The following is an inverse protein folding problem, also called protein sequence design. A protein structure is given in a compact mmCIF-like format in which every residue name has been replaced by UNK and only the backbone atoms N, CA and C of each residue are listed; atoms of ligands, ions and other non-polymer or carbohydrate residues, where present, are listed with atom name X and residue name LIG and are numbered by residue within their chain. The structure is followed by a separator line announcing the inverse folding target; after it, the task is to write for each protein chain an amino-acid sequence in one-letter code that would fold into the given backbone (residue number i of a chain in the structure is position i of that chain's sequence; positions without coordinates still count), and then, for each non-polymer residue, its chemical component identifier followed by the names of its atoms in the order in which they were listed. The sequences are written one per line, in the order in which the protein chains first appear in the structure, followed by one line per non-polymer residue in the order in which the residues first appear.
data_IF_854377726332
#
_entry.id   IF_854377726332
#
_cell.length_a   1.000
_cell.length_b   1.000
_cell.length_c   1.000
_cell.angle_alpha   90.00
_cell.angle_beta   90.00
_cell.angle_gamma   90.00
#
_symmetry.space_group_name_H-M   'P 1'
#
loop_
_entity.id
_entity.type
_entity.pdbx_description
1 polymer ?
#
# COMPACT_ATOMS: atom_id res chain seq x y z
N UNK A 1 -10.41 -6.83 8.76
CA UNK A 1 -9.23 -7.31 8.21
C UNK A 1 -9.79 -8.31 7.39
N UNK A 2 -9.34 -8.23 5.51
CA UNK A 2 -9.13 -9.36 4.78
C UNK A 2 -9.11 -10.65 5.09
N UNK A 3 -9.64 -11.76 4.68
CA UNK A 3 -9.45 -12.98 5.34
C UNK A 3 -8.15 -13.46 4.02
N UNK A 4 -7.32 -14.13 4.64
CA UNK A 4 -5.95 -14.57 3.30
C UNK A 4 -6.36 -15.03 2.24
N UNK A 5 -7.24 -15.59 2.06
CA UNK A 5 -7.82 -15.76 0.51
C UNK A 5 -8.27 -14.90 -0.36
N UNK A 6 -8.86 -14.13 0.52
CA UNK A 6 -9.47 -12.96 -0.36
C UNK A 6 -8.12 -11.92 -0.60
N UNK A 7 -7.34 -12.09 0.52
CA UNK A 7 -6.21 -10.40 0.00
C UNK A 7 -5.51 -11.18 -1.32
N UNK A 8 -5.03 -9.27 -2.16
CA UNK A 8 -5.34 -9.65 -3.18
C UNK A 8 -3.66 -10.07 -3.49
N UNK A 9 -3.86 -10.62 -4.71
CA UNK A 9 -2.45 -11.04 -5.43
C UNK A 9 -1.41 -10.62 -6.32
N UNK A 10 -0.33 -9.91 -6.39
CA UNK A 10 0.18 -9.70 -7.42
C UNK A 10 1.69 -9.96 -7.17
N UNK A 11 1.69 -11.15 -8.41
CA UNK A 11 3.17 -11.68 -8.68
C UNK A 11 4.14 -10.75 -9.88
N UNK A 12 5.08 -10.58 -10.16
CA UNK A 12 5.76 -10.51 -11.25
C UNK A 12 5.97 -11.57 -11.85
N UNK A 13 6.74 -12.82 -10.79
CA UNK A 13 7.34 -13.90 -11.46
C UNK A 13 6.77 -14.97 -10.76
N UNK A 14 7.44 -16.10 -10.98
CA UNK A 14 6.92 -17.15 -10.83
C UNK A 14 6.73 -17.73 -8.91
N UNK A 15 6.29 -18.27 -7.99
CA UNK A 15 6.24 -18.12 -6.79
C UNK A 15 7.57 -19.04 -6.38
N UNK A 16 8.42 -18.62 -5.46
CA UNK A 16 9.53 -19.54 -5.03
C UNK A 16 8.79 -20.82 -4.38
N UNK A 17 9.35 -21.94 -4.62
CA UNK A 17 9.60 -22.60 -3.27
C UNK A 17 10.75 -22.65 -2.41
N UNK A 18 10.16 -22.42 -1.50
CA UNK A 18 11.59 -22.54 -0.18
C UNK A 18 11.28 -22.88 0.85
N UNK A 19 12.21 -23.98 1.29
CA UNK A 19 12.47 -24.63 2.41
C UNK A 19 12.79 -23.99 3.72
N UNK A 20 12.26 -23.90 4.54
CA UNK A 20 12.38 -23.06 6.00
C UNK A 20 13.25 -23.51 6.65
N UNK A 21 14.17 -24.83 6.15
CA UNK A 21 15.58 -25.31 6.68
C UNK A 21 16.40 -25.10 6.28
N UNK A 22 16.71 -24.48 4.98
CA UNK A 22 17.32 -24.06 4.27
C UNK A 22 17.89 -22.64 3.94
N UNK A 23 16.39 -21.94 4.32
CA UNK A 23 16.23 -20.31 3.80
C UNK A 23 17.92 -19.82 4.55
N UNK A 24 17.74 -18.66 3.77
CA UNK A 24 19.17 -17.64 4.20
C UNK A 24 18.29 -15.95 4.01
N UNK A 25 18.50 -15.38 4.79
CA UNK A 25 18.06 -13.80 4.83
C UNK A 25 19.80 -13.03 4.59
N UNK A 26 20.16 -13.15 3.43
CA UNK A 26 21.41 -12.06 3.46
C UNK A 26 21.70 -10.31 4.13
N UNK A 27 22.36 -9.93 4.80
CA UNK A 27 21.91 -8.59 5.04
C UNK A 27 23.78 -7.96 4.54
N UNK A 28 24.04 -6.94 3.95
CA UNK A 28 25.36 -6.51 3.47
C UNK A 28 25.19 -5.23 3.09
N UNK A 29 26.54 -4.19 2.67
CA UNK A 29 26.46 -2.65 2.71
C UNK A 29 26.96 -1.57 3.73
N UNK A 30 26.85 -0.75 3.26
CA UNK A 30 27.51 0.65 3.95
C UNK A 30 26.77 0.26 5.35
N UNK A 31 28.36 0.34 6.19
CA UNK A 31 28.20 0.20 7.55
C UNK A 31 27.45 -0.79 8.40
N UNK A 32 27.03 -1.92 7.48
CA UNK A 32 26.67 -3.09 8.42
C UNK A 32 27.91 -4.23 8.47
N UNK A 33 27.84 -5.19 9.09
CA UNK A 33 28.55 -6.74 9.03
C UNK A 33 27.63 -7.17 8.51
N UNK A 34 28.42 -8.03 7.15
CA UNK A 34 27.94 -8.68 6.28
C UNK A 34 27.48 -10.07 7.21
N UNK A 35 26.28 -10.36 7.16
CA UNK A 35 25.51 -11.32 7.72
C UNK A 35 24.35 -12.07 6.98
N UNK A 36 24.52 -13.35 7.24
CA UNK A 36 23.46 -14.37 6.67
C UNK A 36 22.34 -14.78 7.67
N UNK A 37 21.41 -14.58 7.78
CA UNK A 37 20.13 -15.60 9.30
C UNK A 37 19.19 -16.70 8.50
N UNK A 38 19.57 -17.35 9.39
CA UNK A 38 18.79 -18.78 8.56
C UNK A 38 16.78 -18.23 9.15
N UNK A 39 16.23 -18.48 8.91
CA UNK A 39 14.67 -18.25 9.61
C UNK A 39 14.85 -18.06 11.54
N UNK A 40 15.22 -19.58 11.85
CA UNK A 40 15.42 -19.26 12.89
C UNK A 40 16.16 -17.82 13.44
N UNK A 41 17.13 -17.60 12.98
CA UNK A 41 17.38 -16.22 14.02
C UNK A 41 16.75 -15.21 13.87
N UNK A 42 15.17 -15.06 13.05
CA UNK A 42 14.94 -14.02 13.34
C UNK A 42 13.98 -14.12 14.66
N UNK A 43 14.20 -15.55 15.46
CA UNK A 43 13.46 -15.86 17.18
C UNK A 43 14.05 -14.53 17.96
N UNK A 44 15.36 -14.33 17.44
CA UNK A 44 16.22 -13.84 18.69
C UNK A 44 15.80 -12.49 19.05
N UNK A 45 14.75 -11.91 17.60
CA UNK A 45 14.18 -10.08 18.12
C UNK A 45 12.84 -10.67 18.42
N UNK A 46 12.77 -9.37 19.26
CA UNK A 46 11.18 -9.07 19.74
C UNK A 46 10.39 -8.89 18.04
N UNK A 47 9.09 -10.06 18.26
CA UNK A 47 7.96 -10.29 17.44
C UNK A 47 6.67 -9.10 17.62
N UNK A 48 6.70 -7.66 16.63
CA UNK A 48 6.01 -7.02 16.58
C UNK A 48 5.11 -7.04 16.00
N UNK A 49 3.38 -6.58 16.16
CA UNK A 49 1.90 -7.03 15.16
C UNK A 49 1.54 -5.84 14.85
N UNK A 50 1.70 -5.54 13.60
CA UNK A 50 1.06 -4.18 13.40
C UNK A 50 -0.11 -4.60 12.01
N UNK A 51 -1.34 -3.22 12.11
CA UNK A 51 -2.60 -3.70 11.17
C UNK A 51 -1.75 -2.60 10.28
N UNK A 52 -1.69 -3.34 8.90
CA UNK A 52 -1.40 -2.49 7.55
C UNK A 52 -2.13 -2.91 6.90
N UNK A 53 -2.45 -1.70 5.31
CA UNK A 53 -2.81 -2.20 4.37
C UNK A 53 -1.88 -1.69 3.11
N UNK A 54 -2.20 -2.62 2.56
CA UNK A 54 -1.31 -2.81 1.45
C UNK A 54 -2.20 -2.52 0.02
N UNK A 55 -1.38 -1.58 -1.08
CA UNK A 55 -2.54 -1.05 -1.72
C UNK A 55 -1.77 -0.94 -3.48
N UNK A 56 -1.72 -1.34 -4.37
CA UNK A 56 -0.85 -1.19 -5.86
C UNK A 56 -1.36 -0.72 -6.33
N UNK A 57 -0.14 -0.18 -6.63
CA UNK A 57 -0.42 1.66 -7.64
C UNK A 57 -0.84 1.53 -8.48
N UNK A 58 -1.45 0.43 -9.23
CA UNK A 58 -2.19 -0.49 -9.95
C UNK A 58 -3.40 -0.09 -9.93
N UNK A 59 -4.10 -0.08 -8.57
CA UNK A 59 -5.79 0.09 -8.50
C UNK A 59 -6.32 1.01 -8.91
N UNK A 60 -7.75 0.19 -9.23
CA UNK A 60 -8.59 0.85 -10.19
C UNK A 60 -8.00 1.74 -11.38
N UNK A 61 -7.10 0.84 -12.16
CA UNK A 61 -6.49 1.30 -13.35
C UNK A 61 -7.20 1.03 -14.10
N UNK A 62 -8.16 0.21 -14.50
CA UNK A 62 -9.49 -0.11 -15.26
C UNK A 62 -10.59 0.57 -15.56
N UNK A 63 -10.62 1.75 -14.87
CA UNK A 63 -11.19 2.78 -14.97
C UNK A 63 -10.31 4.34 -15.64
N UNK A 64 -9.11 4.09 -15.36
CA UNK A 64 -8.32 4.87 -16.66
C UNK A 64 -8.08 4.70 -17.98
N UNK A 65 -7.98 3.30 -17.87
CA UNK A 65 -8.38 2.35 -19.08
C UNK A 65 -9.23 2.92 -20.10
N UNK A 66 -10.80 3.59 -19.32
CA UNK A 66 -11.86 3.68 -20.14
C UNK A 66 -11.37 5.14 -20.95
N UNK A 67 -10.44 6.28 -20.09
CA UNK A 67 -10.12 7.35 -20.37
C UNK A 67 -9.22 6.89 -21.81
N UNK A 68 -8.72 6.29 -21.30
CA UNK A 68 -7.11 6.29 -22.49
C UNK A 68 -6.74 4.86 -22.43
N UNK A 69 -6.81 4.34 -23.50
CA UNK A 69 -5.62 2.78 -23.30
C UNK A 69 -4.00 2.77 -22.80
N UNK A 70 -4.35 1.83 -21.24
CA UNK A 70 -2.93 2.43 -21.03
C UNK A 70 -2.48 0.77 -20.61
N UNK A 71 -1.27 0.43 -20.53
CA UNK A 71 -0.59 -0.69 -20.34
C UNK A 71 -0.52 -1.35 -18.92
N UNK A 72 -0.51 -2.35 -18.55
CA UNK A 72 -0.73 -3.04 -17.49
C UNK A 72 -2.01 -3.82 -16.65
N UNK A 73 -1.43 -4.84 -15.89
CA UNK A 73 -2.79 -5.57 -15.37
C UNK A 73 -4.18 -4.50 -14.94
N UNK A 74 -5.20 -5.11 -15.90
CA UNK A 74 -6.88 -4.28 -15.68
C UNK A 74 -6.91 -4.65 -14.26
N UNK A 75 -6.91 -3.63 -13.15
CA UNK A 75 -7.14 -3.68 -11.77
C UNK A 75 -8.61 -3.24 -11.68
N UNK A 76 -9.99 -3.38 -11.30
CA UNK A 76 -10.84 -2.57 -10.50
C UNK A 76 -10.62 -2.33 -9.40
N UNK A 77 -11.41 -2.23 -8.26
CA UNK A 77 -11.32 -1.09 -7.13
C UNK A 77 -10.55 -1.84 -5.96
N UNK A 78 -10.33 -3.17 -6.18
CA UNK A 78 -9.63 -4.16 -4.68
C UNK A 78 -8.23 -4.59 -5.07
N UNK A 79 -7.84 -3.65 -5.99
CA UNK A 79 -6.03 -3.91 -5.89
C UNK A 79 -5.33 -3.18 -4.56
N UNK A 80 -6.01 -3.70 -3.02
CA UNK A 80 -5.96 -3.17 -1.81
C UNK A 80 -6.32 -4.42 -1.07
N UNK A 81 -5.26 -4.23 0.09
CA UNK A 81 -6.17 -5.36 1.47
C UNK A 81 -5.43 -4.78 2.44
N UNK A 82 -6.05 -5.55 3.94
CA UNK A 82 -6.02 -5.09 4.96
C UNK A 82 -5.82 -6.23 6.31
N UNK A 83 -4.19 -6.15 6.34
CA UNK A 83 -3.87 -7.71 7.40
C UNK A 83 -2.92 -6.75 8.66
N UNK A 84 -3.03 -8.00 9.63
CA UNK A 84 -2.10 -8.23 10.55
C UNK A 84 -1.04 -9.04 10.32
N UNK A 85 0.33 -7.92 10.51
CA UNK A 85 1.32 -8.46 10.19
C UNK A 85 2.37 -8.70 11.52
N UNK A 86 2.68 -9.84 11.49
CA UNK A 86 3.44 -10.17 12.56
C UNK A 86 4.67 -10.67 12.22
N UNK A 87 6.17 -10.12 12.96
CA UNK A 87 7.36 -10.31 12.67
C UNK A 87 8.42 -9.59 13.73
N UNK A 88 9.74 -9.23 13.54
CA UNK A 88 10.78 -8.44 13.90
C UNK A 88 10.58 -7.08 13.35
N UNK A 89 11.39 -6.03 13.78
CA UNK A 89 11.26 -4.78 13.04
C UNK A 89 12.48 -4.61 12.53
N UNK A 90 12.86 -4.06 11.37
CA UNK A 90 13.96 -3.85 10.27
C UNK A 90 14.74 -3.30 11.48
N UNK A 91 14.20 -2.02 11.92
CA UNK A 91 15.41 -1.72 12.65
C UNK A 91 15.96 -1.89 13.71
N UNK A 92 15.45 -3.60 14.59
CA UNK A 92 16.03 -4.13 15.30
C UNK A 92 17.38 -4.57 14.61
N UNK A 93 16.70 -5.24 13.62
CA UNK A 93 17.54 -6.44 12.15
C UNK A 93 18.76 -5.27 12.12
N UNK A 94 18.64 -4.44 11.73
CA UNK A 94 19.57 -3.64 10.98
C UNK A 94 20.88 -3.09 11.80
N UNK A 95 20.47 -2.53 12.83
CA UNK A 95 21.03 -1.77 14.44
C UNK A 95 22.00 -3.07 15.24
N UNK A 96 21.05 -4.54 15.09
CA UNK A 96 21.88 -5.46 15.27
C UNK A 96 23.14 -6.22 14.58
N UNK A 97 22.74 -6.05 13.12
CA UNK A 97 23.82 -5.41 12.08
C UNK A 97 24.89 -4.72 12.20
N UNK A 98 24.52 -3.35 13.22
CA UNK A 98 25.76 -2.96 13.34
C UNK A 98 25.33 -1.22 12.69
N UNK A 99 24.14 -0.86 12.08
CA UNK A 99 24.04 0.38 10.90
C UNK A 99 23.58 1.03 12.36
N UNK A 100 24.27 1.99 11.94
CA UNK A 100 23.85 3.45 12.82
C UNK A 100 22.75 4.27 12.34
N UNK A 101 21.59 5.23 12.98
CA UNK A 101 20.45 5.78 12.72
C UNK A 101 21.47 6.83 11.33
N UNK A 102 22.69 7.58 12.07
CA UNK A 102 23.08 8.57 11.34
C UNK A 102 24.45 8.03 10.56
N UNK A 103 24.39 6.92 10.03
CA UNK A 103 25.52 6.18 9.27
C UNK A 103 25.84 7.00 7.70
N UNK A 104 26.98 7.88 7.76
CA UNK A 104 27.02 8.73 6.70
C UNK A 104 27.00 7.72 5.38
N UNK A 105 26.52 8.12 4.27
CA UNK A 105 26.50 7.63 3.05
C UNK A 105 25.44 6.69 2.40
N UNK A 106 24.76 6.46 3.72
CA UNK A 106 23.53 5.96 3.59
C UNK A 106 22.39 6.50 3.27
N UNK A 107 21.53 5.99 2.08
CA UNK A 107 20.38 7.09 2.00
C UNK A 107 18.91 5.88 1.79
N UNK A 108 19.13 4.67 1.37
CA UNK A 108 18.40 3.51 1.06
C UNK A 108 18.66 2.62 1.53
N UNK A 109 17.27 1.72 1.86
CA UNK A 109 17.71 0.15 2.29
C UNK A 109 17.05 -0.57 1.07
N UNK A 110 17.47 -1.29 0.34
CA UNK A 110 17.31 -2.33 -0.57
C UNK A 110 16.45 -3.19 -0.74
N UNK A 111 15.81 -4.09 -1.29
CA UNK A 111 15.46 -5.53 -1.31
C UNK A 111 15.42 -6.02 -2.05
N UNK A 112 15.64 -7.44 -2.37
CA UNK A 112 15.81 -8.03 -3.10
C UNK A 112 14.70 -9.88 -2.88
N UNK A 113 13.99 -9.89 -3.49
CA UNK A 113 13.18 -11.24 -3.66
C UNK A 113 14.00 -12.24 -4.08
N UNK A 114 13.33 -13.49 -3.77
CA UNK A 114 14.11 -14.91 -4.38
C UNK A 114 13.26 -15.15 -5.85
N UNK A 115 12.13 -14.27 -6.38
CA UNK A 115 11.68 -14.44 -7.26
C UNK A 115 12.24 -14.03 -8.07
N UNK A 116 12.91 -14.18 -9.29
CA UNK A 116 13.85 -14.45 -10.56
C UNK A 116 13.01 -14.44 -11.68
N UNK A 117 13.49 -13.51 -12.64
CA UNK A 117 13.27 -13.63 -14.02
C UNK A 117 13.98 -14.46 -14.80
N UNK A 118 13.65 -14.84 -16.43
CA UNK A 118 14.52 -15.63 -17.18
C UNK A 118 16.03 -15.42 -17.20
N UNK A 119 16.44 -14.53 -16.73
CA UNK A 119 18.20 -13.72 -16.75
C UNK A 119 18.33 -13.80 -15.47
N UNK A 120 17.54 -14.62 -14.28
CA UNK A 120 17.89 -14.47 -12.94
C UNK A 120 18.29 -13.58 -11.92
N UNK A 121 17.69 -11.96 -12.35
CA UNK A 121 17.57 -10.93 -12.34
C UNK A 121 16.49 -11.27 -10.65
N UNK A 122 16.32 -10.60 -9.31
CA UNK A 122 15.51 -10.40 -8.54
C UNK A 122 14.44 -9.48 -8.77
N UNK A 123 13.33 -9.69 -8.38
CA UNK A 123 11.99 -8.91 -7.89
C UNK A 123 13.20 -7.62 -6.73
N UNK A 124 13.22 -6.18 -7.02
CA UNK A 124 13.62 -5.38 -5.93
C UNK A 124 12.85 -4.27 -5.49
N UNK A 125 12.83 -4.02 -5.00
CA UNK A 125 12.22 -2.48 -4.28
C UNK A 125 13.78 -1.67 -3.40
N UNK A 126 13.53 -0.62 -2.93
CA UNK A 126 14.13 0.22 -1.78
C UNK A 126 13.07 0.98 -1.34
N UNK A 127 13.64 1.58 0.03
CA UNK A 127 12.88 2.42 0.83
C UNK A 127 13.67 3.03 1.31
N UNK A 128 13.64 4.91 1.73
CA UNK A 128 14.65 5.66 2.18
C UNK A 128 15.03 5.73 3.56
N UNK A 129 15.98 5.77 4.11
CA UNK A 129 16.83 5.16 5.21
C UNK A 129 16.09 5.94 6.24
N UNK A 130 15.22 6.88 6.39
CA UNK A 130 14.59 7.33 7.20
C UNK A 130 13.54 6.95 7.74
N UNK A 131 12.62 6.37 6.80
CA UNK A 131 11.92 5.25 7.04
C UNK A 131 12.16 3.64 7.38
N UNK A 132 13.34 3.43 7.34
CA UNK A 132 13.80 1.86 7.38
C UNK A 132 14.38 1.87 9.19
N UNK A 133 14.82 3.25 9.44
CA UNK A 133 15.52 3.41 10.92
C UNK A 133 14.94 4.74 11.59
N UNK A 134 13.62 4.53 11.19
CA UNK A 134 12.80 5.39 12.41
C UNK A 134 12.73 4.11 13.58
N UNK A 135 12.99 5.08 14.77
CA UNK A 135 13.03 4.28 15.94
C UNK A 135 10.93 3.85 16.40
N UNK A 136 10.92 5.05 15.73
CA UNK A 136 9.23 4.83 16.02
C UNK A 136 8.24 4.14 14.83
N UNK A 137 9.01 4.01 14.10
CA UNK A 137 8.52 3.11 12.51
C UNK A 137 7.99 1.67 12.71
N UNK A 138 6.96 1.29 11.80
CA UNK A 138 6.75 -0.11 11.97
C UNK A 138 7.23 -0.71 10.95
N UNK A 139 8.67 -0.42 10.30
CA UNK A 139 8.40 -1.31 8.63
C UNK A 139 9.12 -2.62 9.35
N UNK A 140 8.69 -3.77 9.02
CA UNK A 140 8.96 -5.15 10.04
C UNK A 140 9.30 -6.21 9.23
N UNK A 141 9.96 -6.81 9.27
CA UNK A 141 10.30 -8.40 8.35
C UNK A 141 8.82 -9.43 8.89
N UNK A 142 7.87 -9.43 8.22
CA UNK A 142 6.71 -9.76 8.81
C UNK A 142 7.02 -11.58 8.50
N UNK A 143 6.57 -12.59 9.03
CA UNK A 143 7.16 -14.23 9.32
C UNK A 143 5.63 -14.52 8.97
N UNK A 144 4.29 -13.46 9.52
CA UNK A 144 2.65 -13.89 9.92
C UNK A 144 2.02 -12.96 9.48
N UNK A 145 0.65 -12.97 9.07
CA UNK A 145 0.14 -12.88 8.66
C UNK A 145 -1.82 -13.36 9.05
N UNK A 146 -1.97 -12.23 9.80
CA UNK A 146 -3.57 -12.90 10.73
C UNK A 146 -3.59 -13.72 10.92
N UNK A 147 -2.07 -13.67 12.14
CA UNK A 147 -1.96 -14.86 12.89
C UNK A 147 -1.52 -16.07 12.78
N UNK A 148 -1.55 -16.75 11.47
CA UNK A 148 -1.02 -17.56 10.67
C UNK A 148 0.50 -16.92 10.23
N UNK A 149 1.44 -18.41 9.59
CA UNK A 149 2.47 -18.57 8.76
C UNK A 149 1.93 -17.54 7.46
N UNK A 150 2.87 -16.99 6.73
CA UNK A 150 2.80 -16.60 5.34
C UNK A 150 2.64 -17.52 4.40
N UNK A 151 0.98 -17.48 3.59
CA UNK A 151 1.02 -18.08 2.39
C UNK A 151 2.16 -18.13 1.67
N UNK A 152 2.09 -18.76 0.51
CA UNK A 152 3.42 -18.76 -0.33
C UNK A 152 3.08 -17.42 -1.44
N UNK A 153 1.94 -17.05 -1.85
CA UNK A 153 1.78 -16.22 -2.48
C UNK A 153 1.91 -14.71 -1.85
N UNK A 154 1.57 -14.64 -0.72
CA UNK A 154 1.97 -13.61 0.60
C UNK A 154 3.49 -13.52 0.88
N UNK A 155 4.27 -14.65 0.79
CA UNK A 155 5.82 -14.31 0.70
C UNK A 155 6.84 -15.00 1.56
N UNK A 156 5.77 -15.85 2.00
CA UNK A 156 6.53 -17.06 2.67
C UNK A 156 7.99 -17.40 2.26
N UNK A 157 8.86 -17.35 3.39
CA UNK A 157 9.05 -17.43 4.78
C UNK A 157 9.13 -16.12 5.67
N UNK A 158 9.45 -15.15 4.54
CA UNK A 158 9.67 -13.86 5.03
C UNK A 158 9.54 -12.66 4.03
N UNK A 159 8.59 -11.24 4.18
CA UNK A 159 8.58 -10.28 3.83
C UNK A 159 8.75 -9.64 4.62
N UNK A 160 8.88 -7.89 3.92
CA UNK A 160 8.99 -6.75 4.55
C UNK A 160 7.41 -5.94 4.27
N UNK A 161 6.91 -5.07 4.98
CA UNK A 161 6.22 -4.88 5.44
C UNK A 161 6.87 -3.36 5.64
N UNK A 162 6.03 -2.07 4.73
CA UNK A 162 6.29 -0.70 4.78
C UNK A 162 5.31 -0.36 4.93
N UNK A 163 4.59 -0.17 6.11
CA UNK A 163 3.60 0.70 6.57
C UNK A 163 3.38 2.41 5.86
N UNK A 164 2.01 2.79 5.11
CA UNK A 164 2.07 3.53 4.02
C UNK A 164 2.84 4.11 2.71
N UNK A 165 3.36 2.90 2.73
CA UNK A 165 3.95 2.69 0.87
C UNK A 165 3.50 2.30 -0.05
N UNK A 166 3.38 2.55 -1.32
CA UNK A 166 2.84 1.55 -1.77
C UNK A 166 3.10 -0.01 -1.76
N UNK A 167 2.36 -0.64 -2.42
CA UNK A 167 2.64 -2.29 -2.24
C UNK A 167 3.85 -2.94 -2.94
N UNK A 168 4.20 -2.38 -3.92
CA UNK A 168 5.47 -2.71 -4.55
C UNK A 168 7.11 -2.36 -3.93
N UNK A 169 7.04 -1.76 -2.58
CA UNK A 169 7.96 -1.53 -1.79
C UNK A 169 7.87 -2.49 -0.85
N UNK A 170 6.85 -3.50 -0.76
CA UNK A 170 6.41 -4.41 -0.10
C UNK A 170 7.41 -5.61 -0.33
N UNK A 171 8.17 -5.78 -0.67
CA UNK A 171 9.00 -6.97 -1.45
C UNK A 171 8.97 -8.63 -0.46
N UNK A 172 8.28 -9.24 -1.54
CA UNK A 172 8.05 -10.65 -0.95
C UNK A 172 9.18 -11.77 -0.80
N UNK A 173 9.08 -12.65 -0.40
CA UNK A 173 10.31 -14.06 -0.37
C UNK A 173 11.92 -13.23 -0.04
N UNK A 174 11.61 -12.65 0.50
CA UNK A 174 12.68 -11.27 1.03
C UNK A 174 14.11 -12.81 0.98
N UNK A 175 15.18 -12.45 0.32
CA UNK A 175 16.19 -13.03 0.13
C UNK A 175 17.33 -11.78 0.61
N UNK A 176 17.47 -10.96 0.39
CA UNK A 176 18.83 -9.97 0.54
C UNK A 176 18.42 -8.43 0.60
N UNK A 177 18.62 -7.82 1.63
CA UNK A 177 18.95 -6.91 2.47
C UNK A 177 20.16 -6.03 1.99
N UNK A 178 20.40 -5.15 1.30
CA UNK A 178 21.53 -3.86 1.19
C UNK A 178 21.24 -2.34 1.47
N UNK A 179 22.40 -1.84 2.64
CA UNK A 179 22.30 -0.90 2.51
C UNK A 179 23.11 -0.04 1.55
N UNK A 180 22.55 0.90 1.37
CA UNK A 180 22.90 1.40 0.21
C UNK A 180 22.86 3.09 0.17
N UNK A 181 23.87 3.98 -0.69
CA UNK A 181 23.94 5.31 -0.92
C UNK A 181 22.79 5.26 -1.66
N UNK A 182 22.41 4.63 -2.76
CA UNK A 182 21.88 5.32 -3.48
C UNK A 182 20.24 3.90 -3.63
N UNK A 183 18.93 4.65 -4.31
CA UNK A 183 17.78 3.58 -4.90
C UNK A 183 18.45 2.15 -4.82
N UNK A 184 17.36 1.18 -4.91
CA UNK A 184 17.84 -0.39 -5.86
C UNK A 184 17.41 -0.15 -7.13
N UNK A 185 18.76 -0.34 -8.02
CA UNK A 185 18.32 0.04 -9.38
C UNK A 185 17.85 -1.24 -10.12
N UNK A 186 17.27 -2.15 -9.65
CA UNK A 186 16.08 -2.81 -10.16
C UNK A 186 15.19 -2.21 -11.45
N UNK A 187 14.66 -2.96 -12.58
CA UNK A 187 14.08 -2.48 -12.99
C UNK A 187 12.80 -2.06 -12.78
N UNK A 188 11.54 -2.31 -11.65
CA UNK A 188 10.71 -2.00 -11.14
C UNK A 188 10.71 -0.81 -9.93
N UNK A 189 11.93 -0.59 -9.70
CA UNK A 189 12.58 0.81 -8.74
C UNK A 189 12.74 2.20 -9.63
N UNK A 190 13.45 1.52 -10.37
CA UNK A 190 13.78 3.02 -11.97
C UNK A 190 13.23 3.19 -13.11
N UNK A 191 12.56 2.02 -13.52
CA UNK A 191 11.90 2.03 -14.76
C UNK A 191 10.13 1.37 -14.66
N UNK A 192 9.76 1.76 -13.60
CA UNK A 192 8.06 1.43 -13.32
C UNK A 192 7.60 2.16 -12.05
N UNK A 193 6.36 2.22 -11.40
CA UNK A 193 5.95 2.46 -10.27
C UNK A 193 6.42 4.37 -10.25
N UNK A 194 6.22 5.12 -11.16
CA UNK A 194 6.30 6.22 -10.91
C UNK A 194 5.60 7.23 -12.01
N UNK A 195 4.80 8.01 -11.30
CA UNK A 195 3.78 8.94 -11.84
C UNK A 195 4.22 9.89 -12.86
N UNK A 196 3.52 9.92 -13.82
CA UNK A 196 3.67 10.85 -14.60
C UNK A 196 2.56 12.16 -15.46
N UNK A 197 2.93 13.20 -16.11
CA UNK A 197 2.10 14.20 -16.70
C UNK A 197 1.20 13.62 -17.84
N UNK A 198 -0.03 13.37 -17.87
CA UNK A 198 -0.98 13.01 -18.49
C UNK A 198 -0.71 13.29 -20.19
N UNK A 199 0.40 14.49 -20.58
CA UNK A 199 0.53 14.36 -21.94
C UNK A 199 2.34 13.90 -22.31
N UNK A 200 2.45 12.90 -21.33
CA UNK A 200 3.68 11.75 -21.40
C UNK A 200 3.10 10.80 -22.14
N UNK A 201 3.72 10.11 -23.04
CA UNK A 201 3.53 8.92 -23.86
C UNK A 201 4.52 7.74 -23.44
N UNK A 202 5.24 6.76 -24.26
CA UNK A 202 5.83 5.76 -24.52
C UNK A 202 6.76 6.15 -25.13
N UNK A 203 6.78 6.86 -26.11
CA UNK A 203 8.13 7.60 -27.31
C UNK A 203 8.83 8.90 -26.41
N UNK A 204 7.95 9.21 -25.22
CA UNK A 204 8.32 10.53 -24.51
C UNK A 204 8.62 10.65 -23.04
N UNK A 205 8.27 9.16 -22.31
CA UNK A 205 8.56 8.91 -21.55
C UNK A 205 9.97 8.70 -20.74
N UNK A 206 10.11 9.71 -19.78
CA UNK A 206 11.83 9.90 -19.35
C UNK A 206 11.62 9.55 -18.01
N UNK A 207 12.00 8.04 -17.22
CA UNK A 207 12.08 7.69 -16.17
C UNK A 207 12.74 8.56 -15.12
N UNK A 208 13.56 9.35 -14.85
CA UNK A 208 14.76 9.91 -14.35
C UNK A 208 13.73 11.19 -13.93
N UNK A 209 12.57 11.80 -15.14
CA UNK A 209 11.87 13.01 -14.46
C UNK A 209 11.01 12.87 -13.12
N UNK A 210 10.55 11.76 -13.01
CA UNK A 210 9.40 11.30 -11.98
C UNK A 210 10.34 10.73 -10.37
N UNK A 211 9.95 10.98 -9.21
CA UNK A 211 10.43 9.98 -7.87
C UNK A 211 9.82 8.85 -8.01
N UNK A 212 10.08 7.70 -7.79
CA UNK A 212 9.70 6.40 -7.72
C UNK A 212 8.30 6.86 -6.67
N UNK A 213 7.24 5.99 -6.79
CA UNK A 213 6.38 5.96 -5.75
C UNK A 213 6.72 5.44 -4.70
N UNK A 214 6.17 6.23 -2.93
CA UNK A 214 6.75 5.47 -1.82
C UNK A 214 5.65 5.56 -1.40
N UNK A 215 5.55 6.84 -0.83
CA UNK A 215 3.53 6.96 -0.39
C UNK A 215 2.38 7.21 -1.47
N UNK A 216 1.34 6.40 -0.99
CA UNK A 216 0.38 6.81 -1.88
C UNK A 216 -0.74 8.05 -1.55
N UNK A 217 -1.39 8.66 -2.33
CA UNK A 217 -2.35 9.66 -2.23
C UNK A 217 -3.50 9.01 -1.49
N UNK A 218 -4.43 10.00 -1.03
CA UNK A 218 -5.39 9.56 -0.46
C UNK A 218 -6.50 9.12 -1.77
N UNK A 219 -7.18 7.81 -1.16
CA UNK A 219 -8.05 6.89 -2.15
C UNK A 219 -8.81 6.71 -1.03
N UNK A 220 -10.36 6.63 -2.21
CA UNK A 220 -11.43 5.84 -1.74
C UNK A 220 -12.21 5.12 -2.78
N UNK A 221 -13.34 4.74 -2.43
CA UNK A 221 -13.84 3.78 -4.06
C UNK A 221 -15.41 3.12 -2.56
N UNK A 222 -16.68 3.25 -3.06
CA UNK A 222 -17.68 2.64 -3.14
C UNK A 222 -17.40 1.01 -3.16
N UNK A 223 -17.92 0.20 -2.39
CA UNK A 223 -17.37 -1.27 -1.96
C UNK A 223 -19.66 -2.21 -2.68
N UNK A 224 -20.24 -1.15 -1.62
CA UNK A 224 -21.67 -1.61 -1.32
C UNK A 224 -22.27 -0.47 -1.57
N UNK A 225 -23.39 -0.50 -2.66
CA UNK A 225 -23.89 -1.25 -3.84
C UNK A 225 -22.42 -1.18 -4.97
N UNK A 226 -22.57 -1.85 -6.19
CA UNK A 226 -21.45 -1.87 -6.81
C UNK A 226 -22.34 -1.21 -8.22
N UNK A 227 -21.16 -0.64 -9.12
CA UNK A 227 -21.56 -0.09 -10.74
C UNK A 227 -22.73 -0.85 -10.83
N UNK A 228 -23.76 -0.30 -11.71
CA UNK A 228 -24.74 -1.16 -12.41
C UNK A 228 -25.43 -1.57 -11.68
N UNK A 229 -25.32 -1.99 -10.20
CA UNK A 229 -26.49 -2.82 -9.53
C UNK A 229 -27.94 -2.35 -9.05
N UNK A 230 -28.47 -2.89 -9.39
CA UNK A 230 -30.04 -2.54 -8.80
C UNK A 230 -30.54 -3.27 -7.39
N UNK A 231 -30.75 -1.97 -6.75
CA UNK A 231 -30.91 -2.05 -5.36
C UNK A 231 -31.90 -1.57 -5.06
N UNK A 232 -32.49 -2.56 -3.76
CA UNK A 232 -33.76 -2.41 -3.26
C UNK A 232 -33.71 -1.79 -1.59
N UNK A 233 -34.45 -0.18 -1.77
CA UNK A 233 -34.25 0.78 -0.57
C UNK A 233 -35.16 -0.18 0.70
N UNK A 234 -34.67 -0.56 1.96
CA UNK A 234 -35.59 -0.82 3.12
C UNK A 234 -36.04 0.35 3.56
N UNK A 235 -37.14 0.90 4.09
CA UNK A 235 -37.90 1.65 4.51
C UNK A 235 -37.39 3.38 3.99
N UNK A 236 -37.14 3.30 2.65
CA UNK A 236 -36.80 4.19 1.91
C UNK A 236 -35.07 5.04 2.35
N UNK A 237 -34.05 3.68 3.01
CA UNK A 237 -32.92 3.48 3.04
C UNK A 237 -31.91 3.19 2.03
N UNK A 238 -30.76 3.78 1.80
CA UNK A 238 -29.61 2.68 1.18
C UNK A 238 -28.77 2.62 1.90
N UNK A 239 -28.32 1.24 2.17
CA UNK A 239 -27.07 1.48 2.60
C UNK A 239 -25.89 1.68 2.15
N UNK A 240 -24.96 1.72 2.26
CA UNK A 240 -23.68 2.59 1.51
C UNK A 240 -22.39 2.01 2.43
N UNK A 241 -21.54 1.24 1.65
CA UNK A 241 -20.44 1.14 2.57
C UNK A 241 -18.84 1.25 1.38
N UNK A 242 -17.81 1.39 1.62
CA UNK A 242 -16.61 1.50 1.01
C UNK A 242 -15.71 1.15 1.78
N UNK A 243 -14.45 2.05 1.10
CA UNK A 243 -13.31 2.24 1.68
C UNK A 243 -12.67 3.45 1.85
N UNK A 244 -11.23 3.95 2.96
CA UNK A 244 -11.00 4.78 2.78
C UNK A 244 -9.63 4.60 3.06
N UNK A 245 -8.56 4.71 2.25
CA UNK A 245 -7.13 5.04 2.68
C UNK A 245 -5.73 6.11 2.42
N UNK A 246 -5.59 6.70 3.27
CA UNK A 246 -4.64 7.30 3.40
C UNK A 246 -3.41 7.05 3.84
N UNK A 247 -1.98 7.25 3.47
CA UNK A 247 -1.05 7.18 3.58
C UNK A 247 -0.23 8.08 4.71
N UNK A 248 0.73 8.07 5.99
CA UNK A 248 1.14 8.40 6.84
C UNK A 248 0.37 9.26 8.15
N UNK A 249 0.12 8.23 8.80
CA UNK A 249 -0.78 8.11 10.13
C UNK A 249 -1.85 9.26 10.35
N UNK A 250 -1.84 10.22 9.45
CA UNK A 250 -2.76 11.72 9.14
C UNK A 250 -4.55 11.17 9.48
N UNK A 251 -5.08 10.94 10.72
CA UNK A 251 -6.83 10.77 10.30
C UNK A 251 -6.91 11.25 9.06
N UNK A 252 -7.85 10.63 8.37
CA UNK A 252 -8.76 11.55 7.34
C UNK A 252 -10.58 12.09 8.48
N UNK A 253 -10.42 13.33 7.90
CA UNK A 253 -11.14 14.19 8.96
C UNK A 253 -12.13 14.45 7.91
N UNK A 254 -12.47 13.98 6.63
CA UNK A 254 -13.80 14.61 5.67
C UNK A 254 -13.94 13.42 4.70
N UNK A 255 -15.20 12.93 5.04
CA UNK A 255 -15.58 12.22 3.91
C UNK A 255 -16.99 12.54 3.45
N UNK A 256 -17.30 12.97 1.51
CA UNK A 256 -18.21 13.31 0.88
C UNK A 256 -19.06 12.04 0.20
N UNK A 257 -19.68 12.18 0.54
CA UNK A 257 -20.67 10.67 -0.17
C UNK A 257 -22.02 12.27 -1.48
N UNK A 258 -22.16 11.93 -2.40
CA UNK A 258 -23.31 12.65 -3.24
C UNK A 258 -24.05 11.59 -3.82
N UNK A 259 -25.81 11.71 -3.96
CA UNK A 259 -26.49 10.96 -4.51
C UNK A 259 -26.95 11.74 -5.76
N UNK A 260 -26.93 12.92 -6.29
CA UNK A 260 -27.05 12.97 -7.19
C UNK A 260 -26.45 14.11 -7.12
N UNK A 261 -25.80 15.11 -8.83
CA UNK A 261 -25.19 16.19 -9.06
C UNK A 261 -25.55 17.57 -7.64
N UNK A 262 -25.85 17.39 -6.60
CA UNK A 262 -25.85 18.51 -5.61
C UNK A 262 -25.26 18.02 -4.09
N UNK A 263 -24.64 18.88 -3.52
CA UNK A 263 -23.49 18.26 -2.50
C UNK A 263 -24.00 18.17 -1.01
N UNK A 264 -24.11 17.11 -0.22
CA UNK A 264 -23.93 16.82 0.88
C UNK A 264 -22.62 16.06 1.12
N UNK A 265 -22.28 17.27 2.13
CA UNK A 265 -21.01 16.48 3.30
C UNK A 265 -21.63 15.92 4.52
N UNK A 266 -20.50 15.35 4.66
CA UNK A 266 -20.99 14.30 6.25
C UNK A 266 -19.68 14.64 6.82
N UNK A 267 -19.87 14.98 8.19
CA UNK A 267 -18.57 14.78 9.41
C UNK A 267 -18.56 13.22 10.41
N UNK A 268 -17.18 12.53 10.04
CA UNK A 268 -17.07 11.23 9.92
C UNK A 268 -17.35 11.38 12.07
N UNK A 269 -16.82 12.25 12.87
CA UNK A 269 -16.72 11.89 14.18
C UNK A 269 -17.94 12.50 14.99
N UNK A 270 -19.57 12.90 14.20
CA UNK A 270 -20.60 12.64 15.26
C UNK A 270 -21.51 11.33 15.29
N UNK A 271 -21.67 11.53 16.66
CA UNK A 271 -22.60 9.80 16.78
C UNK A 271 -24.08 10.65 16.49
N UNK A 272 -24.70 10.18 15.73
CA UNK A 272 -26.22 10.32 15.40
C UNK A 272 -26.49 11.46 15.49
N UNK A 273 -27.70 12.74 14.80
CA UNK A 273 -28.37 13.45 14.34
C UNK A 273 -27.85 14.16 13.48
N UNK A 274 -28.05 14.80 12.40
CA UNK A 274 -28.95 15.78 11.82
C UNK A 274 -28.74 15.76 10.45
N UNK A 275 -30.33 15.83 9.88
CA UNK A 275 -30.30 16.68 8.62
C UNK A 275 -29.56 17.93 7.92
N UNK A 276 -28.70 17.80 6.96
CA UNK A 276 -28.21 19.21 6.53
C UNK A 276 -28.91 19.58 5.43
N UNK A 277 -29.85 20.70 5.34
CA UNK A 277 -30.27 21.59 4.31
C UNK A 277 -29.00 22.56 3.76
N UNK A 278 -28.69 22.85 2.68
CA UNK A 278 -28.07 23.54 1.86
C UNK A 278 -27.28 25.18 2.74
N UNK A 279 -26.18 25.18 3.06
CA UNK A 279 -25.81 26.43 3.73
C UNK A 279 -24.01 26.58 2.75
N UNK A 280 -24.10 27.27 1.83
CA UNK A 280 -22.42 27.83 1.22
C UNK A 280 -21.59 28.28 2.18
N UNK A 281 -20.64 26.76 2.09
CA UNK A 281 -19.84 27.00 2.71
C UNK A 281 -18.31 27.86 2.13
N UNK A 282 -18.15 29.27 2.22
CA UNK A 282 -17.21 30.26 2.11
C UNK A 282 -15.98 29.19 3.11
N UNK A 283 -15.01 28.70 1.87
CA UNK A 283 -14.13 28.05 2.99
C UNK A 283 -12.89 28.77 2.97
N UNK A 284 -12.98 29.59 3.99
CA UNK A 284 -11.76 30.25 4.54
C UNK A 284 -11.25 29.23 5.19
N UNK A 285 -9.85 28.43 4.93
CA UNK A 285 -9.51 26.94 5.74
C UNK A 285 -8.66 26.53 4.76
N UNK A 286 -7.11 27.01 5.07
CA UNK A 286 -6.01 27.01 4.38
C UNK A 286 -5.78 25.86 4.94
N UNK A 287 -5.09 25.06 4.37
CA UNK A 287 -5.20 23.09 4.33
C UNK A 287 -5.72 22.28 4.53
N UNK A 288 -6.98 21.76 4.25
CA UNK A 288 -7.36 20.44 3.83
C UNK A 288 -8.10 20.26 2.70
N UNK A 289 -7.37 18.88 2.67
CA UNK A 289 -7.59 17.91 1.44
C UNK A 289 -9.09 17.53 1.16
N UNK A 290 -10.01 18.24 -0.02
CA UNK A 290 -11.47 16.81 0.43
C UNK A 290 -11.05 15.65 -0.66
N UNK A 291 -11.28 14.55 -0.57
CA UNK A 291 -11.61 13.59 -1.54
C UNK A 291 -12.93 13.42 -1.79
N UNK A 292 -13.05 13.91 -2.67
CA UNK A 292 -14.18 13.52 -3.43
C UNK A 292 -14.35 11.93 -4.10
N UNK A 293 -15.49 10.93 -3.50
CA UNK A 293 -16.25 9.72 -4.32
C UNK A 293 -17.04 10.30 -5.06
N UNK A 294 -17.20 10.41 -6.69
CA UNK A 294 -18.25 10.58 -7.59
C UNK A 294 -18.48 9.28 -8.03
N UNK A 295 -19.72 8.82 -7.20
CA UNK A 295 -20.13 7.67 -8.29
C UNK A 295 -21.33 8.30 -8.53
N UNK A 296 -21.78 8.16 -9.81
CA UNK A 296 -23.21 8.83 -10.51
C UNK A 296 -24.22 7.42 -9.74
N UNK A 297 -24.57 7.69 -8.92
CA UNK A 297 -26.35 7.17 -7.95
C UNK A 297 -27.36 7.82 -8.87
N UNK A 298 -28.33 7.47 -10.16
CA UNK A 298 -29.41 7.53 -10.52
C UNK A 298 -30.54 7.02 -10.18
N UNK A 299 -31.31 8.24 -9.53
CA UNK A 299 -32.13 8.14 -8.71
C UNK A 299 -33.07 8.97 -7.99
N UNK A 300 -34.44 8.88 -8.35
CA UNK A 300 -34.87 9.96 -8.51
C UNK A 300 -35.44 10.45 -7.03
N UNK A 301 -35.86 9.26 -6.01
CA UNK A 301 -36.00 9.25 -4.80
C UNK A 301 -35.85 9.03 -3.52
N UNK A 302 -34.43 9.08 -3.28
CA UNK A 302 -33.36 9.17 -2.08
C UNK A 302 -33.20 9.66 -1.40
N UNK A 303 -34.24 10.00 0.10
CA UNK A 303 -34.58 10.36 0.57
C UNK A 303 -33.18 10.89 1.82
N UNK A 304 -32.41 9.56 1.94
CA UNK A 304 -31.16 9.90 3.07
C UNK A 304 -30.26 8.72 2.39
N UNK A 305 -29.42 8.92 2.74
CA UNK A 305 -28.36 7.80 2.71
C UNK A 305 -27.16 8.28 4.32
N UNK A 306 -26.87 6.84 4.33
CA UNK A 306 -25.57 6.54 5.49
C UNK A 306 -24.39 6.04 5.01
N UNK A 307 -23.58 6.82 4.89
CA UNK A 307 -22.69 6.17 4.56
C UNK A 307 -21.64 5.39 6.07
N UNK A 308 -21.59 4.24 6.26
CA UNK A 308 -20.20 3.84 7.25
C UNK A 308 -18.95 3.63 6.77
N UNK A 309 -17.75 4.40 6.92
CA UNK A 309 -16.62 4.20 6.72
C UNK A 309 -16.02 3.42 7.52
#
# INVERSE_FOLDING_TARGET
MVVVDLFYVRNHLPVPEVDPATYELEISGIGVKEVVLKLKDLDKYKTYTITAAIQCAGNRRSEMSKVKPVKGLNWGQAAIGNAEWSGPRLYDVLTDAGLKVDQPGVHHIQFEGLDTDPANVPYGASIPIEKAMDPNGDVILATKMNGQPLSRDHGFPVRVIVPGVVGARNVKWLGKIVVSGEESKSHWQQNDYKGFCPSVDWDTVDFSKAPAIQELPVISGICDPIEGESVTLRDGKLKVRGELLRDNFQQVRVTCLFLDTFITSFDPRLPILSVCHLQKLKADYEGCMISTCVSRLMAPLIQNVYAII
#
